data_IF_752241687565
#
_entry.id   IF_752241687565
#
_cell.length_a   1.000
_cell.length_b   1.000
_cell.length_c   1.000
_cell.angle_alpha   90.00
_cell.angle_beta   90.00
_cell.angle_gamma   90.00
#
_symmetry.space_group_name_H-M   'P 1'
#
loop_
_entity.id
_entity.type
_entity.pdbx_description
1 polymer ?
#
# COMPACT_ATOMS: atom_id res chain seq x y z
N UNK A 1 -12.25 -9.38 -31.10
CA UNK A 1 -11.61 -8.96 -30.00
C UNK A 1 -10.70 -9.97 -30.47
N UNK A 2 -9.27 -9.24 -30.26
CA UNK A 2 -8.20 -10.05 -30.69
C UNK A 2 -7.66 -11.25 -29.54
N UNK A 3 -7.33 -12.20 -30.41
CA UNK A 3 -6.46 -13.53 -28.94
C UNK A 3 -5.45 -12.56 -27.86
N UNK A 4 -5.13 -11.59 -28.40
CA UNK A 4 -4.28 -10.88 -27.06
C UNK A 4 -5.67 -10.01 -26.19
N UNK A 5 -6.22 -9.60 -26.24
CA UNK A 5 -7.21 -8.74 -25.82
C UNK A 5 -8.30 -9.84 -24.66
N UNK A 6 -8.17 -11.16 -25.16
CA UNK A 6 -8.61 -12.37 -24.21
C UNK A 6 -7.54 -12.37 -23.56
N UNK A 7 -6.72 -12.84 -23.87
CA UNK A 7 -5.45 -13.07 -22.69
C UNK A 7 -5.37 -12.33 -21.68
N UNK A 8 -5.07 -10.59 -22.18
CA UNK A 8 -4.89 -9.94 -21.36
C UNK A 8 -6.29 -9.42 -20.44
N UNK A 9 -7.41 -10.14 -20.79
CA UNK A 9 -8.46 -9.98 -19.75
C UNK A 9 -8.84 -11.02 -18.79
N UNK A 10 -7.89 -12.20 -19.08
CA UNK A 10 -7.50 -13.25 -17.81
C UNK A 10 -6.54 -12.97 -17.02
N UNK A 11 -5.70 -12.06 -17.51
CA UNK A 11 -4.27 -11.87 -16.11
C UNK A 11 -5.21 -10.96 -14.69
N UNK A 12 -6.22 -9.90 -16.13
CA UNK A 12 -6.76 -8.90 -14.47
C UNK A 12 -7.52 -9.69 -13.61
N UNK A 13 -8.34 -10.53 -13.85
CA UNK A 13 -8.90 -11.11 -12.95
C UNK A 13 -8.29 -11.92 -11.83
N UNK A 14 -6.92 -12.38 -12.44
CA UNK A 14 -5.78 -12.89 -11.36
C UNK A 14 -5.01 -11.94 -10.42
N UNK A 15 -4.63 -11.34 -11.41
CA UNK A 15 -4.07 -9.58 -10.67
C UNK A 15 -4.48 -8.64 -9.51
N UNK A 16 -6.28 -8.90 -9.75
CA UNK A 16 -6.83 -8.56 -8.70
C UNK A 16 -7.24 -9.02 -7.54
N UNK A 17 -7.12 -10.67 -7.39
CA UNK A 17 -7.05 -11.40 -6.61
C UNK A 17 -5.51 -11.20 -5.69
N UNK A 18 -4.97 -11.14 -6.28
CA UNK A 18 -3.54 -11.29 -5.73
C UNK A 18 -3.49 -9.88 -5.11
N UNK A 19 -3.45 -8.93 -5.48
CA UNK A 19 -3.67 -7.36 -4.97
C UNK A 19 -4.55 -7.45 -3.93
N UNK A 20 -5.49 -8.09 -3.93
CA UNK A 20 -6.70 -8.23 -2.66
C UNK A 20 -6.05 -8.92 -1.65
N UNK A 21 -5.50 -10.19 -1.63
CA UNK A 21 -4.94 -11.72 -0.80
C UNK A 21 -3.84 -10.34 -0.28
N UNK A 22 -2.72 -9.83 -1.10
CA UNK A 22 -2.11 -9.45 -0.13
C UNK A 22 -2.73 -8.03 0.39
N UNK A 23 -3.15 -7.01 0.11
CA UNK A 23 -4.04 -6.75 1.06
C UNK A 23 -4.63 -6.73 2.37
N UNK A 24 -5.10 -7.81 2.34
CA UNK A 24 -6.20 -8.21 2.99
C UNK A 24 -4.59 -8.64 4.33
N UNK A 25 -3.74 -9.77 3.68
CA UNK A 25 -2.56 -10.08 4.42
C UNK A 25 -2.20 -8.85 5.53
N UNK A 26 -1.34 -8.30 4.58
CA UNK A 26 -0.99 -6.91 4.95
C UNK A 26 -1.98 -6.37 6.02
N UNK A 27 -3.17 -5.53 6.25
CA UNK A 27 -4.21 -4.99 6.77
C UNK A 27 -4.59 -6.12 8.29
N UNK A 28 -4.60 -7.14 7.77
CA UNK A 28 -4.66 -8.08 9.07
C UNK A 28 -3.43 -8.57 9.76
N UNK A 29 -2.13 -8.38 8.93
CA UNK A 29 -0.32 -8.24 10.34
C UNK A 29 -0.44 -6.94 10.73
N UNK A 30 -1.47 -5.54 10.66
CA UNK A 30 -1.26 -4.66 11.35
C UNK A 30 -0.66 -3.80 10.40
N UNK A 31 -0.78 -3.64 9.03
CA UNK A 31 0.19 -2.56 8.21
C UNK A 31 -0.93 -1.41 7.82
N UNK A 32 -1.15 -0.96 8.23
CA UNK A 32 -2.23 0.34 7.15
C UNK A 32 -1.57 1.50 7.23
N UNK A 33 -1.76 2.54 6.04
CA UNK A 33 -1.01 3.82 6.69
C UNK A 33 -1.38 4.42 7.60
N UNK A 34 -3.15 4.13 7.65
CA UNK A 34 -3.40 5.10 8.56
C UNK A 34 -3.28 4.98 10.11
N UNK A 35 -2.66 3.73 10.33
CA UNK A 35 -2.45 3.47 11.72
C UNK A 35 -0.30 4.05 11.64
N UNK A 36 -0.11 4.68 11.05
CA UNK A 36 1.53 5.53 10.52
C UNK A 36 1.32 6.64 11.47
N UNK A 37 2.32 6.79 12.64
CA UNK A 37 2.41 8.48 12.98
C UNK A 37 2.76 9.12 12.33
N UNK A 38 3.56 9.19 11.14
CA UNK A 38 3.77 10.01 9.65
C UNK A 38 2.86 10.92 8.85
N UNK A 39 1.89 9.95 8.85
CA UNK A 39 0.84 10.08 8.08
C UNK A 39 0.25 11.46 8.62
N UNK A 40 0.38 12.47 7.49
CA UNK A 40 -0.23 14.10 7.85
C UNK A 40 -2.00 13.60 7.68
N UNK A 41 -2.38 14.33 8.97
CA UNK A 41 -4.32 14.34 9.38
C UNK A 41 -4.74 15.78 7.89
N UNK A 42 -5.66 14.41 7.12
CA UNK A 42 -6.62 15.33 5.80
C UNK A 42 -6.06 15.31 4.46
N UNK A 43 -4.71 15.10 4.56
CA UNK A 43 -3.48 14.71 3.42
C UNK A 43 -3.54 13.33 3.05
N UNK A 44 -3.26 13.18 1.75
CA UNK A 44 -2.47 12.19 0.67
C UNK A 44 -0.83 11.86 1.02
N UNK A 45 -0.02 12.78 1.82
CA UNK A 45 1.45 12.34 2.16
C UNK A 45 1.74 12.43 3.49
N UNK A 46 3.03 12.47 3.65
CA UNK A 46 3.68 12.06 4.93
C UNK A 46 5.09 12.33 4.80
N UNK A 47 5.83 12.03 5.85
CA UNK A 47 6.99 12.64 5.95
C UNK A 47 8.68 11.46 5.15
N UNK A 48 8.05 10.51 4.77
CA UNK A 48 8.32 9.60 3.93
C UNK A 48 8.29 9.82 2.31
N UNK A 49 6.90 10.62 1.99
CA UNK A 49 6.34 10.94 0.98
C UNK A 49 5.70 12.59 0.82
N UNK A 50 6.14 13.42 0.85
CA UNK A 50 6.29 14.99 0.89
C UNK A 50 5.16 15.04 -0.39
N UNK A 51 5.01 15.05 -1.15
CA UNK A 51 4.26 15.34 -2.37
C UNK A 51 3.01 14.36 -2.13
N UNK A 52 2.94 13.45 -2.28
CA UNK A 52 1.81 12.11 -2.80
C UNK A 52 2.72 10.64 -1.97
N UNK A 53 1.88 10.05 -0.92
CA UNK A 53 1.91 8.82 -0.86
C UNK A 53 1.58 7.76 -2.08
N UNK A 54 2.34 6.61 -2.93
CA UNK A 54 1.85 5.77 -4.17
C UNK A 54 0.34 5.27 -3.68
N UNK A 55 -0.34 5.18 -4.65
CA UNK A 55 -1.75 4.20 -4.35
C UNK A 55 -1.29 3.24 -3.58
N UNK A 56 -0.50 2.19 -3.94
CA UNK A 56 -0.03 0.99 -3.52
C UNK A 56 0.11 0.62 -2.24
N UNK A 57 1.35 1.92 -1.58
CA UNK A 57 1.07 1.91 -0.30
C UNK A 57 0.09 2.20 0.55
N UNK A 58 -0.51 3.10 0.16
CA UNK A 58 -1.97 3.44 0.54
C UNK A 58 -3.05 3.06 0.61
N UNK A 59 -3.38 2.18 -0.30
CA UNK A 59 -3.75 1.03 -0.06
C UNK A 59 -3.89 -0.07 0.34
N UNK A 60 -2.65 -0.29 0.93
CA UNK A 60 -1.64 -1.38 1.77
C UNK A 60 -1.36 -2.60 0.71
N UNK A 61 -1.44 -2.94 -0.52
CA UNK A 61 -0.89 -3.85 -1.00
C UNK A 61 0.65 -3.52 -1.00
N UNK A 62 0.83 -2.45 -0.87
CA UNK A 62 2.97 -2.53 -0.73
C UNK A 62 3.18 -2.21 0.90
N UNK A 63 3.84 -3.18 1.45
CA UNK A 63 3.80 -3.42 2.80
C UNK A 63 5.47 -2.03 3.14
N UNK A 64 5.04 -0.91 3.77
CA UNK A 64 5.81 -0.29 4.00
C UNK A 64 6.71 0.19 5.20
N UNK A 65 6.43 -1.20 5.87
CA UNK A 65 7.63 -1.68 6.79
C UNK A 65 8.86 -2.39 6.23
N UNK A 66 9.40 -2.03 4.67
CA UNK A 66 9.99 -2.32 4.15
C UNK A 66 10.35 -1.31 3.49
N UNK A 67 12.10 -0.90 3.48
CA UNK A 67 11.83 0.50 2.13
C UNK A 67 11.60 0.37 0.71
N UNK A 68 11.23 1.41 0.20
CA UNK A 68 10.90 1.93 -0.58
C UNK A 68 11.51 3.05 -1.94
N UNK A 69 11.60 3.08 -3.02
CA UNK A 69 12.15 4.16 -3.66
C UNK A 69 11.17 5.69 -3.00
N UNK A 70 12.36 6.43 -2.74
CA UNK A 70 12.37 7.95 -2.49
C UNK A 70 11.28 8.24 -1.35
N UNK A 71 11.21 6.96 -0.40
CA UNK A 71 10.97 6.68 0.99
C UNK A 71 11.87 8.06 1.94
N UNK A 72 12.34 9.14 1.52
CA UNK A 72 13.33 9.57 2.64
C UNK A 72 13.68 8.52 3.54
N UNK A 73 13.96 7.33 3.67
CA UNK A 73 14.75 6.44 4.55
C UNK A 73 13.49 6.14 5.77
N UNK A 74 12.24 6.77 5.54
CA UNK A 74 11.32 6.77 6.75
C UNK A 74 10.78 5.27 6.55
N UNK A 75 10.33 4.20 7.27
CA UNK A 75 9.79 3.76 7.26
C UNK A 75 7.94 3.61 8.22
N UNK A 76 7.20 2.58 8.19
CA UNK A 76 6.00 2.63 8.81
C UNK A 76 6.57 2.48 10.65
N UNK A 77 6.08 3.75 11.22
CA UNK A 77 6.13 3.47 12.65
C UNK A 77 4.46 3.71 13.40
N UNK A 78 3.69 2.83 13.94
CA UNK A 78 2.60 2.85 14.42
C UNK A 78 2.38 4.09 15.06
N UNK A 79 1.04 4.43 15.67
CA UNK A 79 0.62 5.42 16.46
C UNK A 79 1.21 5.23 17.75
N UNK A 80 1.00 5.87 19.06
CA UNK A 80 0.92 5.33 20.24
C UNK A 80 -0.52 4.30 20.60
N UNK A 81 -0.54 3.35 21.07
CA UNK A 81 -2.51 2.80 21.27
C UNK A 81 -2.57 1.36 20.26
N UNK A 82 -2.02 1.86 18.77
CA UNK A 82 -2.15 0.94 18.11
C UNK A 82 -1.41 -0.21 17.50
N UNK A 83 -2.04 -1.39 18.69
CA UNK A 83 -0.99 -2.35 18.77
C UNK A 83 -1.92 -3.23 17.97
N UNK A 84 -1.86 -3.32 16.70
CA UNK A 84 -2.90 -4.35 15.79
C UNK A 84 -2.76 -5.81 16.58
#
# INVERSE_FOLDING_TARGET
>A
MSVKDIVDTWDIEEQLIDDFLIQMKNIKSGFSCNLCKHLHKGDLTCDAFPDRIPNDILSSIIDHRKPFPNDNGIMFEPKDGDQG
#
